data_IF_139119503870
#
_entry.id   IF_139119503870
#
_cell.length_a   1.000
_cell.length_b   1.000
_cell.length_c   1.000
_cell.angle_alpha   90.00
_cell.angle_beta   90.00
_cell.angle_gamma   90.00
#
_symmetry.space_group_name_H-M   'P 1'
#
loop_
_entity.id
_entity.type
_entity.pdbx_description
1 polymer ?
#
# COMPACT_ATOMS: atom_id res chain seq x y z
N UNK A 1 -22.13 -2.67 4.64
CA UNK A 1 -21.06 -2.73 3.29
C UNK A 1 -19.98 -1.45 3.12
N UNK A 2 -21.17 -0.41 3.38
CA UNK A 2 -20.54 1.09 3.91
C UNK A 2 -19.39 1.29 5.04
N UNK A 3 -20.01 1.00 6.40
CA UNK A 3 -19.04 1.07 6.98
C UNK A 3 -17.98 0.18 7.31
N UNK A 4 -17.94 -1.07 6.72
CA UNK A 4 -16.80 -1.96 6.75
C UNK A 4 -16.09 -1.37 5.55
N UNK A 5 -16.46 -0.80 4.34
CA UNK A 5 -15.38 -0.15 3.45
C UNK A 5 -14.52 1.35 3.56
N UNK A 6 -14.91 2.30 4.80
CA UNK A 6 -14.73 3.06 5.48
C UNK A 6 -13.71 2.27 6.92
N UNK A 7 -14.08 1.65 7.19
CA UNK A 7 -13.66 1.09 8.09
C UNK A 7 -11.96 0.46 7.92
N UNK A 8 -11.88 -0.20 6.69
CA UNK A 8 -10.91 -1.15 5.60
C UNK A 8 -10.30 0.29 5.11
N UNK A 9 -10.26 0.83 4.46
CA UNK A 9 -10.14 2.34 4.23
C UNK A 9 -8.87 2.86 5.34
N UNK A 10 -9.46 3.25 6.30
CA UNK A 10 -8.90 4.12 7.55
C UNK A 10 -8.03 3.08 8.30
N UNK A 11 -8.43 1.62 8.44
CA UNK A 11 -7.30 0.74 8.83
C UNK A 11 -6.04 0.46 8.09
N UNK A 12 -5.75 0.88 6.80
CA UNK A 12 -5.33 0.51 5.77
C UNK A 12 -4.10 1.86 5.84
N UNK A 13 -4.70 3.00 6.19
CA UNK A 13 -3.76 4.39 6.28
C UNK A 13 -3.47 4.46 7.70
N UNK A 14 -4.66 3.84 8.92
CA UNK A 14 -3.65 3.68 9.99
C UNK A 14 -2.68 3.16 10.06
N UNK A 15 -2.65 1.82 9.36
CA UNK A 15 -1.52 0.58 9.41
C UNK A 15 0.05 1.29 8.78
N UNK A 16 -0.60 2.12 7.54
CA UNK A 16 0.41 2.13 6.68
C UNK A 16 1.43 3.55 7.29
N UNK A 17 0.83 4.26 7.79
CA UNK A 17 1.09 5.26 9.06
C UNK A 17 2.33 5.17 10.37
N UNK A 18 1.34 4.06 10.56
CA UNK A 18 2.42 3.45 12.03
C UNK A 18 3.07 2.48 11.33
N UNK A 19 3.56 2.00 10.59
CA UNK A 19 4.47 0.87 9.88
C UNK A 19 5.48 1.58 9.14
N UNK A 20 5.13 3.07 9.05
CA UNK A 20 6.17 3.84 8.53
C UNK A 20 6.75 4.76 9.41
N UNK A 21 5.96 5.13 10.45
CA UNK A 21 6.48 6.03 11.68
C UNK A 21 6.94 5.26 12.77
N UNK A 22 6.53 4.06 13.46
CA UNK A 22 6.93 3.68 14.58
C UNK A 22 7.62 2.75 14.57
N UNK A 23 8.98 2.67 15.23
CA UNK A 23 9.50 1.37 15.33
C UNK A 23 8.75 0.05 15.75
N UNK A 24 8.86 -1.01 14.73
CA UNK A 24 7.88 -2.16 15.04
C UNK A 24 8.59 -3.29 14.81
N UNK A 25 10.29 -2.83 15.04
CA UNK A 25 11.02 -4.05 14.51
C UNK A 25 10.76 -5.19 15.44
N UNK A 26 10.87 -6.46 14.29
CA UNK A 26 11.01 -6.91 13.09
C UNK A 26 10.00 -6.60 12.15
N UNK A 27 8.69 -6.12 12.33
CA UNK A 27 7.57 -6.23 11.32
C UNK A 27 7.31 -5.28 10.54
N UNK A 28 8.45 -4.04 10.55
CA UNK A 28 8.92 -3.02 9.49
C UNK A 28 9.85 -2.53 8.88
N UNK A 29 10.39 -1.59 8.60
CA UNK A 29 11.55 -1.29 7.73
C UNK A 29 12.00 0.23 8.13
N UNK A 30 11.85 1.00 9.27
CA UNK A 30 12.00 1.83 10.24
C UNK A 30 13.25 2.28 10.31
N UNK A 31 13.76 1.35 10.79
CA UNK A 31 15.15 1.14 11.30
C UNK A 31 16.09 1.47 9.93
N UNK A 32 15.52 0.78 8.92
CA UNK A 32 16.25 0.97 7.47
C UNK A 32 16.35 2.24 6.83
N UNK A 33 15.37 2.80 7.08
CA UNK A 33 15.01 4.14 6.42
C UNK A 33 15.38 5.36 6.99
N UNK A 34 15.93 6.63 6.18
CA UNK A 34 16.09 7.52 7.14
C UNK A 34 14.72 8.44 7.16
N UNK A 35 14.76 9.70 7.87
CA UNK A 35 14.12 9.91 8.59
C UNK A 35 13.14 10.63 7.36
N UNK A 36 13.86 11.29 6.56
CA UNK A 36 13.70 12.36 5.28
C UNK A 36 12.68 11.34 4.17
N UNK A 37 13.21 9.92 4.13
CA UNK A 37 12.95 8.87 3.12
C UNK A 37 11.34 8.64 3.80
N UNK A 38 11.48 8.43 5.12
CA UNK A 38 9.79 8.39 5.82
C UNK A 38 8.60 9.35 5.61
N UNK A 39 9.24 10.56 5.90
CA UNK A 39 8.45 11.77 5.66
C UNK A 39 7.96 11.87 4.51
N UNK A 40 8.78 12.11 3.30
CA UNK A 40 8.56 11.67 1.72
C UNK A 40 7.32 10.85 1.82
N UNK A 41 7.67 9.67 2.12
CA UNK A 41 6.67 8.20 1.79
C UNK A 41 5.46 8.99 2.69
N UNK A 42 4.73 8.93 3.85
CA UNK A 42 3.88 9.80 4.39
C UNK A 42 3.29 10.64 3.47
N UNK A 43 4.05 11.59 3.24
CA UNK A 43 3.58 12.98 2.69
C UNK A 43 3.17 12.54 0.75
N UNK A 44 3.89 11.76 0.35
CA UNK A 44 3.05 11.35 -1.13
C UNK A 44 2.06 10.40 -0.84
N UNK A 45 1.86 9.47 0.02
CA UNK A 45 1.05 8.42 -0.40
C UNK A 45 0.22 8.14 0.53
N UNK A 46 -0.08 8.86 1.98
CA UNK A 46 -1.12 9.04 3.14
C UNK A 46 -2.40 9.65 2.53
N UNK A 47 -1.89 11.05 1.84
CA UNK A 47 -3.62 11.64 1.37
C UNK A 47 -3.78 10.75 -0.08
N UNK A 48 -3.00 9.97 -0.79
CA UNK A 48 -3.61 9.02 -1.65
C UNK A 48 -4.69 7.80 -1.75
N UNK A 49 -4.09 7.73 0.11
CA UNK A 49 -4.62 6.36 0.30
C UNK A 49 -5.88 7.00 1.23
N UNK A 50 -6.27 8.06 1.37
CA UNK A 50 -6.60 8.64 2.54
C UNK A 50 -8.00 9.29 1.38
N UNK A 51 -7.71 9.62 -0.07
CA UNK A 51 -8.49 9.90 -0.99
C UNK A 51 -9.78 8.91 -1.01
N UNK A 52 -9.91 7.98 -1.56
CA UNK A 52 -10.86 6.82 -1.32
C UNK A 52 -11.95 7.01 -0.02
N UNK A 53 -11.96 7.03 1.01
CA UNK A 53 -12.82 7.56 2.29
C UNK A 53 -13.05 8.73 2.18
N UNK A 54 -12.80 10.02 1.75
CA UNK A 54 -13.62 11.15 1.20
C UNK A 54 -14.62 10.80 -0.02
N UNK A 55 -14.12 10.04 -1.27
CA UNK A 55 -15.01 10.14 -2.19
C UNK A 55 -16.08 9.10 -1.76
N UNK A 56 -15.57 7.98 -0.82
CA UNK A 56 -17.06 7.16 -0.35
C UNK A 56 -17.84 7.71 0.40
N UNK A 57 -17.54 8.32 0.84
CA UNK A 57 -17.96 9.20 2.41
C UNK A 57 -19.07 10.72 1.27
N UNK A 58 -18.35 10.94 0.35
CA UNK A 58 -19.19 12.19 -0.38
C UNK A 58 -20.15 11.75 -1.53
N UNK A 59 -19.94 9.88 -2.01
CA UNK A 59 -20.63 9.50 -2.51
C UNK A 59 -22.07 9.17 -1.60
N UNK A 60 -21.82 8.26 -0.44
CA UNK A 60 -22.79 8.02 0.43
C UNK A 60 -23.80 9.32 0.67
N UNK A 61 -22.79 10.34 0.90
CA UNK A 61 -23.59 11.67 1.68
C UNK A 61 -24.74 12.42 0.98
N UNK A 62 -24.06 12.51 -0.73
CA UNK A 62 -24.67 13.22 -1.66
C UNK A 62 -25.52 12.17 -2.77
N UNK A 63 -25.56 11.01 -2.61
CA UNK A 63 -26.67 10.08 -3.36
C UNK A 63 -25.52 9.98 -4.71
N UNK A 64 -24.36 10.24 -4.92
CA UNK A 64 -23.32 10.20 -6.26
C UNK A 64 -22.54 8.94 -6.19
N UNK A 65 -23.54 8.11 -6.63
CA UNK A 65 -22.59 6.80 -7.12
C UNK A 65 -21.37 7.12 -7.82
N UNK A 66 -20.83 7.72 -8.93
CA UNK A 66 -19.65 7.98 -9.33
C UNK A 66 -18.56 8.05 -8.94
N UNK A 67 -18.86 8.33 -6.89
CA UNK A 67 -17.75 8.94 -6.02
C UNK A 67 -17.22 7.66 -5.98
N UNK A 68 -18.16 6.69 -5.35
CA UNK A 68 -17.84 5.76 -4.89
C UNK A 68 -17.02 4.67 -5.66
N UNK A 69 -17.04 4.70 -7.29
CA UNK A 69 -16.36 3.65 -8.33
C UNK A 69 -15.36 4.77 -8.42
N UNK A 70 -15.12 5.82 -8.41
CA UNK A 70 -14.01 6.34 -8.05
C UNK A 70 -13.24 6.22 -6.99
N UNK A 71 -13.69 6.45 -6.13
CA UNK A 71 -13.13 5.46 -4.53
C UNK A 71 -12.16 4.38 -4.91
N UNK A 72 -13.14 3.60 -5.38
CA UNK A 72 -13.03 1.68 -5.67
C UNK A 72 -11.57 1.66 -6.27
N UNK A 73 -11.88 2.80 -7.91
CA UNK A 73 -10.99 3.26 -8.56
C UNK A 73 -9.33 3.19 -8.18
N UNK A 74 -9.00 4.41 -7.28
CA UNK A 74 -8.27 4.66 -6.33
C UNK A 74 -7.73 3.53 -5.62
N UNK A 75 -8.29 3.02 -4.87
CA UNK A 75 -7.66 2.04 -4.21
C UNK A 75 -7.12 0.92 -5.00
N UNK A 76 -7.83 0.74 -5.89
CA UNK A 76 -7.43 -0.48 -6.85
C UNK A 76 -6.15 -0.30 -7.50
N UNK A 77 -5.83 0.73 -8.13
CA UNK A 77 -4.92 1.61 -8.56
C UNK A 77 -3.23 1.57 -7.60
N UNK A 78 -4.24 1.90 -6.28
CA UNK A 78 -3.02 1.71 -5.45
C UNK A 78 -2.94 0.17 -5.22
N UNK A 79 -3.72 -0.80 -4.65
CA UNK A 79 -3.00 -2.33 -4.73
C UNK A 79 -2.20 -2.74 -5.63
N UNK A 80 -3.12 -2.62 -6.87
CA UNK A 80 -2.26 -2.74 -7.63
C UNK A 80 -0.37 -2.07 -8.08
N UNK A 81 -0.39 -0.90 -7.88
CA UNK A 81 1.08 -0.48 -7.61
C UNK A 81 1.81 -1.11 -6.84
N UNK A 82 1.40 -1.70 -5.29
CA UNK A 82 1.61 -2.21 -4.63
C UNK A 82 1.97 -3.65 -5.17
N UNK A 83 1.05 -4.49 -5.46
CA UNK A 83 1.30 -5.64 -6.15
C UNK A 83 2.82 -5.72 -7.39
N UNK A 84 2.55 -4.72 -8.04
CA UNK A 84 3.49 -4.85 -9.17
C UNK A 84 4.95 -5.01 -8.02
N UNK A 85 5.15 -3.55 -7.72
CA UNK A 85 6.14 -3.21 -6.87
C UNK A 85 6.91 -4.19 -6.01
N UNK A 86 5.86 -4.79 -4.99
CA UNK A 86 6.78 -5.90 -4.70
C UNK A 86 6.55 -7.58 -5.14
N UNK A 87 5.64 -7.93 -5.85
CA UNK A 87 5.22 -9.57 -6.35
C UNK A 87 6.29 -9.33 -7.61
N UNK A 88 5.80 -8.45 -8.49
CA UNK A 88 6.45 -8.55 -10.08
C UNK A 88 8.48 -9.15 -9.77
N UNK A 89 9.16 -8.36 -8.99
CA UNK A 89 10.23 -8.59 -8.87
C UNK A 89 10.65 -10.25 -8.04
N UNK A 90 9.78 -10.12 -7.40
CA UNK A 90 9.51 -11.85 -6.79
C UNK A 90 9.33 -13.56 -7.49
N UNK A 91 7.84 -12.91 -8.11
CA UNK A 91 7.60 -14.14 -9.14
C UNK A 91 8.65 -14.30 -10.34
N UNK A 92 8.61 -12.85 -11.21
CA UNK A 92 9.02 -12.47 -12.34
C UNK A 92 10.62 -12.49 -12.56
N UNK A 93 11.25 -11.69 -11.70
CA UNK A 93 12.67 -10.96 -11.82
C UNK A 93 12.63 -9.61 -12.58
N UNK A 94 11.38 -9.08 -12.72
CA UNK A 94 11.28 -7.69 -13.64
C UNK A 94 10.73 -6.97 -12.02
N UNK A 95 11.73 -5.74 -12.17
CA UNK A 95 11.84 -4.75 -11.17
C UNK A 95 11.42 -3.75 -11.75
N UNK A 96 10.31 -2.76 -11.43
CA UNK A 96 9.27 -1.62 -11.66
C UNK A 96 9.78 -0.52 -11.45
N UNK A 97 10.70 0.40 -12.39
CA UNK A 97 11.95 1.65 -12.52
C UNK A 97 11.47 2.33 -11.45
N UNK A 98 10.03 2.72 -12.02
CA UNK A 98 9.06 4.07 -10.46
C UNK A 98 9.32 3.77 -9.70
N UNK A 99 10.15 2.26 -9.01
CA UNK A 99 9.87 2.34 -7.30
C UNK A 99 10.90 3.14 -6.59
N UNK A 100 12.25 3.90 -7.63
CA UNK A 100 13.18 4.32 -7.64
C UNK A 100 13.11 5.72 -7.90
N UNK A 101 13.37 6.69 -6.82
CA UNK A 101 13.24 8.07 -7.26
C UNK A 101 14.39 8.85 -8.05
N UNK A 102 15.22 8.12 -7.96
CA UNK A 102 16.90 7.92 -8.64
C UNK A 102 17.27 7.28 -9.11
N UNK A 103 17.93 7.23 -10.00
CA UNK A 103 18.06 6.57 -11.38
C UNK A 103 19.75 5.68 -10.92
N UNK A 104 20.34 6.28 -9.71
CA UNK A 104 21.84 5.79 -9.08
C UNK A 104 20.66 4.62 -8.17
N UNK A 105 19.55 4.73 -7.67
CA UNK A 105 19.55 3.75 -6.23
C UNK A 105 18.39 2.91 -7.22
N UNK A 106 18.75 1.33 -7.36
CA UNK A 106 17.80 0.06 -7.94
C UNK A 106 16.86 -0.31 -6.48
N UNK A 107 15.64 -0.86 -7.14
CA UNK A 107 14.73 -1.55 -6.36
C UNK A 107 15.69 -2.65 -5.51
N UNK A 108 16.61 -3.49 -5.70
CA UNK A 108 17.44 -4.64 -5.26
C UNK A 108 18.20 -3.76 -4.54
N UNK A 109 18.88 -2.74 -4.56
CA UNK A 109 19.53 -1.50 -3.08
C UNK A 109 18.70 -1.16 -2.20
N UNK A 110 17.52 -0.71 -2.91
CA UNK A 110 16.66 0.19 -1.55
C UNK A 110 16.19 -0.91 -0.71
N UNK A 111 15.82 -2.43 -1.62
CA UNK A 111 15.28 -3.18 -0.98
C UNK A 111 16.30 -4.05 0.14
N UNK A 112 17.51 -4.51 -0.31
CA UNK A 112 18.80 -4.67 0.58
C UNK A 112 18.72 -4.13 2.18
N UNK A 113 18.46 -2.67 1.75
CA UNK A 113 18.74 -2.14 2.72
C UNK A 113 17.85 -2.13 4.06
N UNK A 114 16.79 -1.54 3.31
CA UNK A 114 15.29 -1.50 3.80
C UNK A 114 14.54 -2.55 4.17
N UNK A 115 14.24 -3.50 3.04
CA UNK A 115 13.39 -4.24 3.50
C UNK A 115 13.52 -5.65 4.04
N UNK A 116 15.32 -6.00 3.83
CA UNK A 116 15.63 -7.68 3.64
C UNK A 116 15.92 -7.79 5.23
N UNK A 117 15.49 -7.22 6.02
CA UNK A 117 15.85 -7.02 7.35
C UNK A 117 14.77 -7.86 7.85
N UNK A 118 13.70 -6.92 7.73
CA UNK A 118 11.85 -7.57 8.20
C UNK A 118 11.62 -9.20 8.31
N UNK A 119 10.88 -8.96 8.60
CA UNK A 119 9.74 -10.25 8.87
C UNK A 119 9.26 -10.49 7.16
N UNK A 120 10.30 -11.81 6.76
CA UNK A 120 9.60 -12.38 5.43
C UNK A 120 9.10 -13.63 6.39
N UNK A 121 8.39 -14.13 5.36
CA UNK A 121 7.58 -15.21 5.40
C UNK A 121 7.54 -16.33 4.13
N UNK A 122 7.93 -15.50 2.87
CA UNK A 122 7.82 -16.08 1.61
C UNK A 122 9.40 -16.69 1.62
N UNK A 123 9.68 -18.06 0.77
CA UNK A 123 10.41 -18.37 0.12
C UNK A 123 11.75 -17.97 -0.52
N UNK A 124 13.08 -18.30 -0.12
CA UNK A 124 13.76 -17.44 -0.91
C UNK A 124 13.69 -18.49 -2.97
N UNK A 125 13.48 -17.67 -3.70
CA UNK A 125 13.33 -17.78 -5.20
C UNK A 125 14.95 -17.16 -5.91
N UNK A 126 15.69 -17.80 -5.94
CA UNK A 126 17.59 -17.55 -6.33
C UNK A 126 17.67 -15.99 -5.79
N UNK A 127 18.17 -15.03 -5.49
CA UNK A 127 18.21 -13.56 -5.43
C UNK A 127 17.32 -12.77 -5.63
N UNK A 128 16.11 -12.77 -5.90
CA UNK A 128 14.73 -12.44 -5.92
C UNK A 128 14.48 -11.67 -4.70
N UNK A 129 14.25 -10.45 -4.66
CA UNK A 129 13.51 -9.27 -3.64
C UNK A 129 12.03 -9.78 -3.19
N UNK A 130 12.35 -9.91 -1.77
CA UNK A 130 10.71 -10.54 -1.41
C UNK A 130 9.95 -9.69 -0.63
N UNK A 131 8.68 -9.91 -0.72
CA UNK A 131 8.10 -9.43 -0.16
C UNK A 131 7.96 -9.38 1.27
N UNK A 132 8.19 -8.28 2.15
CA UNK A 132 7.72 -8.97 3.33
C UNK A 132 6.34 -8.36 4.65
N UNK A 133 6.37 -9.27 5.19
CA UNK A 133 4.91 -9.36 6.18
C UNK A 133 4.18 -7.94 5.98
N UNK A 134 5.08 -6.75 6.50
CA UNK A 134 4.21 -5.75 6.60
C UNK A 134 3.26 -4.95 5.57
N UNK A 135 3.91 -5.24 4.11
CA UNK A 135 3.73 -5.19 2.90
C UNK A 135 2.55 -5.93 2.28
N UNK A 136 2.26 -7.59 2.94
CA UNK A 136 1.64 -8.22 2.35
C UNK A 136 0.06 -7.94 3.16
N UNK A 137 0.38 -7.55 4.54
CA UNK A 137 -0.92 -6.92 5.02
C UNK A 137 -1.67 -6.34 4.83
N UNK A 138 -0.62 -4.92 4.23
CA UNK A 138 -0.98 -3.55 3.77
C UNK A 138 -1.85 -4.00 2.25
N UNK A 139 -1.40 -4.80 1.61
CA UNK A 139 -1.95 -5.26 0.04
C UNK A 139 -3.31 -5.88 0.83
N UNK A 140 -3.31 -6.65 1.76
CA UNK A 140 -4.40 -7.27 1.54
C UNK A 140 -5.67 -6.34 2.39
N UNK A 141 -5.08 -5.22 3.21
CA UNK A 141 -6.28 -4.50 3.71
C UNK A 141 -6.74 -4.12 2.33
N UNK A 142 -6.08 -2.99 1.83
CA UNK A 142 -6.36 -2.38 0.55
C UNK A 142 -7.11 -3.07 -0.29
N UNK A 143 -6.64 -4.38 -1.16
CA UNK A 143 -7.77 -5.16 -1.76
C UNK A 143 -8.76 -5.39 -1.20
N UNK A 144 -8.72 -5.54 0.18
CA UNK A 144 -10.50 -6.17 0.54
C UNK A 144 -11.14 -4.56 0.91
N UNK A 145 -10.60 -3.92 0.87
CA UNK A 145 -11.16 -2.48 1.35
C UNK A 145 -11.56 -1.76 -0.25
N UNK A 146 -10.89 -1.93 -1.51
CA UNK A 146 -11.51 -1.62 -2.43
C UNK A 146 -13.10 -2.78 -3.08
N UNK A 147 -12.70 -4.06 -2.88
CA UNK A 147 -13.84 -5.01 -2.87
C UNK A 147 -15.04 -4.50 -2.33
N UNK A 148 -14.71 -4.20 -0.85
CA UNK A 148 -15.97 -3.83 0.08
C UNK A 148 -16.72 -2.03 -0.45
N UNK A 149 -15.55 -1.38 -1.48
CA UNK A 149 -16.00 0.09 -2.28
C UNK A 149 -17.10 -0.16 -2.64
N UNK A 150 -16.41 -1.70 -4.15
CA UNK A 150 -17.62 -1.13 -5.02
C UNK A 150 -18.56 -1.71 -4.41
N UNK A 151 -18.88 -2.93 -3.65
CA UNK A 151 -20.15 -3.74 -3.00
C UNK A 151 -20.55 -2.93 -2.23
N UNK A 152 -20.20 -1.61 -1.39
CA UNK A 152 -20.70 -0.34 -0.92
C UNK A 152 -21.24 0.22 -2.00
N UNK A 153 -20.59 0.99 -2.86
CA UNK A 153 -21.20 1.15 -4.26
C UNK A 153 -22.63 1.33 -4.86
N UNK A 154 -22.03 0.06 -5.18
CA UNK A 154 -23.26 -0.66 -6.04
C UNK A 154 -24.67 -0.62 -5.05
N UNK A 155 -24.77 -0.64 -4.00
CA UNK A 155 -25.84 -0.64 -3.02
C UNK A 155 -26.33 1.21 -2.51
N UNK A 156 -25.76 1.86 -2.87
CA UNK A 156 -25.91 3.37 -2.60
C UNK A 156 -26.87 3.75 -4.11
#
# INVERSE_FOLDING_TARGET
MLTTALFLILAAVAYFLVTTLVDLYPLNNVRGARRSERLAEVKINAPVMALPALLLAGAAAFRLPFLGYAAGAVESLVVLGGLLLWWLPYLAGITVPWATTSAEVTWADLHSRTYARTLIVLPRLGDRPRPNVEHMILHALILAAAVCTFAATAAL
#
